data_IF_112855821124
#
_entry.id   IF_112855821124
#
_cell.length_a   1.000
_cell.length_b   1.000
_cell.length_c   1.000
_cell.angle_alpha   90.00
_cell.angle_beta   90.00
_cell.angle_gamma   90.00
#
_symmetry.space_group_name_H-M   'P 1'
#
loop_
_entity.id
_entity.type
_entity.pdbx_description
1 polymer ?
#
# COMPACT_ATOMS: atom_id res chain seq x y z
N UNK A 1 2.43 -15.34 2.11
CA UNK A 1 1.38 -15.42 3.20
C UNK A 1 0.30 -16.23 2.57
N UNK A 2 -0.62 -17.59 3.03
CA UNK A 2 -1.13 -18.37 3.19
C UNK A 2 -2.79 -17.28 2.17
N UNK A 3 -3.22 -18.39 1.80
CA UNK A 3 -4.53 -17.67 0.93
C UNK A 3 -5.76 -17.29 2.32
N UNK A 4 -6.16 -16.22 2.54
CA UNK A 4 -6.54 -15.89 3.35
C UNK A 4 -8.36 -16.16 3.29
N UNK A 5 -8.44 -17.66 3.75
CA UNK A 5 -9.93 -18.28 3.58
C UNK A 5 -10.20 -18.04 2.10
N UNK A 6 -9.81 -18.41 1.14
CA UNK A 6 -9.70 -18.04 -0.35
C UNK A 6 -10.36 -17.05 -0.58
N UNK A 7 -9.85 -15.79 -0.21
CA UNK A 7 -10.48 -14.22 -0.45
C UNK A 7 -11.80 -13.87 0.14
N UNK A 8 -12.29 -15.15 0.62
CA UNK A 8 -14.01 -15.05 1.87
C UNK A 8 -13.66 -14.00 2.94
N UNK A 9 -13.86 -12.67 3.02
CA UNK A 9 -14.00 -11.93 4.22
C UNK A 9 -15.31 -12.04 5.01
N UNK A 10 -15.32 -12.09 6.53
CA UNK A 10 -16.43 -11.70 7.05
C UNK A 10 -17.29 -10.41 7.55
N UNK A 11 -16.14 -9.54 6.84
CA UNK A 11 -16.30 -8.16 7.42
C UNK A 11 -15.76 -7.81 9.07
N UNK A 12 -14.90 -9.03 9.82
CA UNK A 12 -14.95 -8.77 10.74
C UNK A 12 -13.63 -8.09 10.91
N UNK A 13 -13.78 -6.80 11.62
CA UNK A 13 -13.03 -5.61 11.57
C UNK A 13 -11.64 -6.04 12.54
N UNK A 14 -10.76 -6.47 12.95
CA UNK A 14 -10.24 -6.75 13.93
C UNK A 14 -9.34 -5.61 14.43
N UNK A 15 -8.92 -4.38 13.92
CA UNK A 15 -8.30 -3.14 13.81
C UNK A 15 -9.20 -2.73 14.31
N UNK A 16 -10.34 -2.66 14.63
CA UNK A 16 -11.68 -1.88 14.87
C UNK A 16 -11.25 -0.95 16.69
N UNK A 17 -10.82 -1.98 17.05
CA UNK A 17 -10.98 -1.20 19.03
C UNK A 17 -8.78 -1.38 19.21
N UNK A 18 -8.68 -1.34 18.21
CA UNK A 18 -7.34 -1.17 18.42
C UNK A 18 -6.40 0.04 18.54
N UNK A 19 -5.54 0.67 19.26
CA UNK A 19 -4.99 2.17 19.35
C UNK A 19 -4.04 1.86 18.45
N UNK A 20 -3.45 2.62 17.38
CA UNK A 20 -2.27 3.20 16.56
C UNK A 20 -1.80 3.92 16.76
N UNK A 21 -0.50 4.09 16.44
CA UNK A 21 0.51 4.92 16.68
C UNK A 21 0.84 5.56 15.22
N UNK A 22 0.82 6.96 15.08
CA UNK A 22 0.62 6.99 13.60
C UNK A 22 2.29 8.16 13.75
N UNK A 23 2.32 8.37 12.74
CA UNK A 23 3.49 9.73 12.45
C UNK A 23 2.66 10.18 11.31
N UNK A 24 2.34 11.83 11.81
CA UNK A 24 1.88 12.09 10.71
C UNK A 24 2.44 13.77 9.80
N UNK A 25 2.95 14.07 8.27
CA UNK A 25 3.22 14.98 7.98
C UNK A 25 2.28 15.84 7.32
N UNK A 26 2.10 16.92 7.13
CA UNK A 26 1.44 17.47 6.80
C UNK A 26 2.02 18.56 6.27
N UNK A 27 1.87 19.13 4.52
CA UNK A 27 2.39 19.84 4.14
C UNK A 27 1.52 20.45 2.97
N UNK A 28 1.41 21.96 3.10
CA UNK A 28 0.42 22.85 1.81
C UNK A 28 0.88 21.89 0.29
N UNK A 29 0.01 22.63 -0.09
CA UNK A 29 -0.05 22.24 -1.70
C UNK A 29 1.04 23.02 -2.69
N UNK A 30 0.75 24.10 -2.31
CA UNK A 30 1.91 25.53 -2.46
C UNK A 30 3.37 24.98 -2.52
N UNK A 31 3.64 24.25 -1.67
CA UNK A 31 5.42 23.83 -1.33
C UNK A 31 5.46 22.64 -2.58
N UNK A 32 4.37 21.93 -3.23
CA UNK A 32 4.63 20.71 -3.86
C UNK A 32 4.75 21.54 -5.44
N UNK A 33 4.19 22.85 -5.43
CA UNK A 33 4.73 23.25 -6.96
C UNK A 33 3.48 22.68 -7.81
N UNK A 34 3.25 23.08 -8.95
CA UNK A 34 2.36 22.82 -9.87
C UNK A 34 2.73 21.25 -10.56
N UNK A 35 3.76 20.33 -10.65
CA UNK A 35 3.82 18.81 -11.36
C UNK A 35 3.51 17.83 -10.49
N UNK A 36 2.80 16.55 -10.80
CA UNK A 36 2.83 15.63 -10.29
C UNK A 36 4.20 14.91 -9.49
N UNK A 37 4.01 14.10 -8.23
CA UNK A 37 4.72 14.29 -7.49
C UNK A 37 5.06 12.56 -6.82
N UNK A 38 5.82 12.15 -7.21
CA UNK A 38 5.55 10.69 -6.53
C UNK A 38 6.48 10.25 -5.00
N UNK A 39 5.03 9.62 -4.25
CA UNK A 39 5.46 9.02 -2.48
C UNK A 39 5.44 8.25 -2.19
N UNK A 40 6.70 7.81 -1.43
CA UNK A 40 6.89 6.76 -1.20
C UNK A 40 7.62 7.07 0.69
N UNK A 41 7.79 6.27 0.93
CA UNK A 41 8.41 6.46 3.00
C UNK A 41 9.36 5.20 2.79
N UNK A 42 10.10 5.18 3.48
CA UNK A 42 10.90 3.99 4.37
C UNK A 42 10.66 4.43 5.56
N UNK A 43 11.02 3.35 6.83
CA UNK A 43 11.60 2.71 7.97
C UNK A 43 12.99 2.98 7.99
N UNK A 44 13.83 3.98 9.04
CA UNK A 44 15.09 3.18 9.25
C UNK A 44 15.02 3.22 10.74
N UNK A 45 16.10 1.86 11.76
CA UNK A 45 16.33 1.50 12.36
C UNK A 45 17.95 1.87 12.62
N UNK A 46 17.74 2.58 14.08
CA UNK A 46 19.49 2.82 14.16
C UNK A 46 20.38 1.33 14.77
N UNK A 47 20.74 0.92 14.35
CA UNK A 47 21.44 -0.40 14.77
C UNK A 47 23.16 0.46 15.32
N UNK A 48 24.09 -1.03 16.13
CA UNK A 48 25.05 -0.91 16.10
C UNK A 48 26.46 0.06 14.91
N UNK A 49 25.81 -0.40 13.68
CA UNK A 49 27.11 -0.34 12.74
C UNK A 49 26.23 0.82 11.59
N UNK A 50 25.11 1.17 12.23
CA UNK A 50 24.82 2.61 11.33
C UNK A 50 23.07 2.68 11.24
N UNK A 51 22.21 3.12 10.49
CA UNK A 51 21.16 3.38 10.42
C UNK A 51 20.65 2.46 9.28
N UNK A 52 19.65 1.27 9.51
CA UNK A 52 19.77 0.32 8.50
C UNK A 52 17.93 0.70 8.14
N UNK A 53 17.82 0.07 6.59
CA UNK A 53 16.08 -0.08 6.41
C UNK A 53 15.75 -0.55 6.70
N UNK A 54 14.32 -0.69 7.50
CA UNK A 54 13.23 -1.91 7.76
C UNK A 54 12.70 -2.14 7.19
N UNK A 55 12.28 -0.68 6.76
CA UNK A 55 10.36 -1.22 5.70
C UNK A 55 10.69 -0.13 5.06
N UNK A 56 9.66 -0.37 3.92
CA UNK A 56 9.54 0.64 2.83
C UNK A 56 7.95 0.57 2.26
N UNK A 57 7.00 1.33 1.79
CA UNK A 57 6.13 1.42 0.97
C UNK A 57 5.62 3.08 0.39
N UNK A 58 4.48 2.64 -0.48
CA UNK A 58 3.66 3.40 -1.13
C UNK A 58 2.37 2.79 -1.40
N UNK A 59 1.81 2.66 -2.00
CA UNK A 59 0.71 1.45 -2.43
C UNK A 59 0.59 0.37 -1.46
N UNK A 60 -0.43 0.38 -1.49
CA UNK A 60 -1.16 -0.57 -0.32
C UNK A 60 -0.40 -2.30 -0.64
N UNK A 61 -0.13 -3.32 0.74
CA UNK A 61 0.37 -4.80 0.20
C UNK A 61 1.25 -5.09 -0.54
N UNK A 62 1.82 -3.91 -1.30
CA UNK A 62 3.17 -4.06 -2.37
C UNK A 62 3.76 -5.37 -2.17
N UNK A 63 4.13 -5.87 -0.92
CA UNK A 63 5.40 -6.97 -0.54
C UNK A 63 5.14 -7.79 -0.06
N UNK A 64 3.56 -8.19 -0.21
CA UNK A 64 2.27 -9.38 -0.36
C UNK A 64 2.58 -10.23 -1.41
N UNK A 65 3.27 -9.93 -2.51
CA UNK A 65 3.67 -10.50 -3.80
C UNK A 65 5.27 -11.13 -3.65
N UNK A 66 5.93 -11.03 -2.90
CA UNK A 66 6.93 -11.36 -2.15
C UNK A 66 7.65 -12.47 -1.16
N UNK A 67 8.38 -13.03 -1.44
CA UNK A 67 8.49 -14.17 -0.33
C UNK A 67 10.20 -13.81 0.00
N UNK A 68 10.83 -14.72 1.06
CA UNK A 68 12.26 -14.88 1.45
C UNK A 68 13.16 -13.29 0.91
N UNK A 69 14.24 -13.48 0.12
CA UNK A 69 15.11 -12.96 -0.06
C UNK A 69 14.66 -12.20 -0.82
N UNK A 70 13.58 -12.32 -1.82
CA UNK A 70 13.28 -11.01 -2.81
C UNK A 70 12.09 -9.63 -2.26
N UNK A 71 11.54 -10.27 -0.93
CA UNK A 71 10.96 -9.65 -0.07
C UNK A 71 12.39 -8.60 1.18
N UNK A 72 13.01 -9.21 1.13
CA UNK A 72 14.15 -8.66 1.98
C UNK A 72 14.84 -8.01 1.14
N UNK A 73 14.99 -8.41 0.00
CA UNK A 73 15.76 -6.76 -1.10
C UNK A 73 14.64 -6.18 -1.90
N UNK A 74 13.16 -6.22 -1.53
CA UNK A 74 13.02 -4.91 -1.94
C UNK A 74 12.23 -4.16 -0.83
N UNK A 75 12.44 -5.06 0.90
CA UNK A 75 12.48 -3.82 1.68
C UNK A 75 13.72 -2.91 2.04
N UNK A 76 14.80 -3.65 1.48
CA UNK A 76 15.44 -3.32 1.65
C UNK A 76 16.64 -2.11 0.62
N UNK A 77 15.47 -1.96 -0.34
CA UNK A 77 15.90 -1.16 -1.63
C UNK A 77 14.95 -0.29 -2.19
N UNK A 78 14.65 0.69 -3.21
CA UNK A 78 14.52 1.96 -2.99
C UNK A 78 13.87 1.90 -4.37
N UNK A 79 12.64 2.15 -4.40
CA UNK A 79 11.71 1.94 -5.57
C UNK A 79 12.47 2.15 -7.03
N UNK A 80 13.05 3.15 -7.58
CA UNK A 80 13.83 3.41 -8.81
C UNK A 80 13.98 1.96 -9.44
N UNK A 81 14.42 1.04 -8.25
CA UNK A 81 15.02 -0.51 -8.92
C UNK A 81 14.02 -1.55 -8.64
N UNK A 82 12.29 -0.89 -8.49
CA UNK A 82 11.46 -1.93 -8.86
C UNK A 82 10.74 -2.89 -9.81
N UNK A 83 11.88 -2.22 -11.37
CA UNK A 83 11.51 -3.27 -12.52
C UNK A 83 12.15 -4.87 -12.31
N UNK A 84 13.30 -4.49 -11.39
CA UNK A 84 13.59 -6.53 -11.38
C UNK A 84 12.81 -7.26 -10.53
N UNK A 85 11.44 -6.44 -9.38
CA UNK A 85 10.42 -7.01 -9.45
C UNK A 85 9.54 -7.91 -10.39
N UNK A 86 9.08 -6.63 -11.41
CA UNK A 86 7.81 -7.37 -12.33
C UNK A 86 7.86 -8.62 -12.56
N UNK A 87 8.98 -9.55 -12.71
CA UNK A 87 8.41 -11.20 -12.98
C UNK A 87 8.28 -11.48 -12.30
N UNK A 88 8.40 -11.23 -10.93
CA UNK A 88 7.75 -12.07 -9.39
C UNK A 88 6.45 -11.47 -9.14
N UNK A 89 5.86 -10.44 -9.31
CA UNK A 89 4.79 -10.09 -9.42
C UNK A 89 3.79 -10.48 -10.39
N UNK A 90 4.47 -10.92 -11.39
CA UNK A 90 3.84 -11.65 -12.31
C UNK A 90 3.47 -12.85 -11.85
N UNK A 91 4.39 -13.88 -11.57
CA UNK A 91 4.40 -14.82 -11.51
C UNK A 91 3.64 -15.64 -10.39
N UNK A 92 3.61 -14.22 -9.45
CA UNK A 92 2.61 -14.39 -8.07
C UNK A 92 1.13 -14.28 -8.28
N UNK A 93 0.52 -13.21 -9.59
CA UNK A 93 -0.49 -13.07 -10.20
C UNK A 93 -0.84 -13.94 -11.25
N UNK A 94 -0.11 -14.97 -11.64
CA UNK A 94 -0.64 -15.87 -12.53
C UNK A 94 -0.90 -16.73 -11.54
N UNK A 95 0.08 -17.13 -10.33
CA UNK A 95 0.08 -18.38 -9.56
C UNK A 95 -1.72 -18.10 -8.48
N UNK A 96 -2.21 -16.50 -8.01
CA UNK A 96 -3.18 -16.77 -7.09
C UNK A 96 -4.56 -15.84 -8.03
N UNK A 97 -4.14 -15.16 -8.83
CA UNK A 97 -5.28 -14.58 -9.72
C UNK A 97 -5.74 -15.11 -11.19
N UNK A 98 -4.76 -16.24 -11.26
CA UNK A 98 -4.98 -16.96 -13.02
C UNK A 98 -4.89 -16.25 -13.92
N UNK A 99 -4.33 -14.83 -13.69
CA UNK A 99 -3.94 -14.25 -15.45
C UNK A 99 -3.28 -14.84 -15.88
N UNK A 100 -3.33 -14.97 -17.12
CA UNK A 100 -2.41 -15.20 -18.57
C UNK A 100 -0.99 -14.31 -18.50
N UNK A 101 0.14 -14.90 -19.18
CA UNK A 101 1.82 -14.12 -18.19
C UNK A 101 1.55 -13.02 -18.72
N UNK A 102 0.75 -12.73 -20.33
CA UNK A 102 1.05 -11.32 -21.10
C UNK A 102 0.11 -10.52 -19.77
N UNK A 103 -0.86 -10.66 -19.10
CA UNK A 103 -1.88 -9.66 -18.27
C UNK A 103 -1.14 -9.40 -16.87
N UNK A 104 -0.52 -10.64 -16.60
CA UNK A 104 0.06 -10.46 -15.16
C UNK A 104 1.34 -9.68 -15.23
N UNK A 105 2.22 -9.82 -16.34
CA UNK A 105 3.02 -8.88 -16.66
C UNK A 105 2.80 -7.44 -16.67
N UNK A 106 1.64 -7.05 -17.36
CA UNK A 106 1.03 -5.63 -17.99
C UNK A 106 0.65 -4.88 -16.22
N UNK A 107 -0.27 -5.91 -15.35
CA UNK A 107 -0.63 -5.62 -14.43
C UNK A 107 0.39 -5.59 -13.03
N UNK A 108 1.64 -6.41 -13.14
CA UNK A 108 2.97 -6.05 -12.58
C UNK A 108 3.34 -4.67 -12.43
N UNK A 109 3.79 -4.40 -14.33
CA UNK A 109 3.98 -2.69 -14.71
C UNK A 109 2.92 -1.82 -14.12
N UNK A 110 1.87 -1.51 -13.68
CA UNK A 110 1.02 -0.86 -13.16
C UNK A 110 1.17 -0.44 -11.53
N UNK A 111 1.68 -1.52 -10.85
CA UNK A 111 1.84 -1.62 -9.62
C UNK A 111 3.22 -1.10 -9.02
N UNK A 112 4.63 -1.10 -10.11
CA UNK A 112 5.91 -1.13 -9.62
C UNK A 112 6.21 0.12 -10.95
N UNK A 113 7.14 0.78 -10.57
CA UNK A 113 7.40 1.06 -9.11
C UNK A 113 6.63 1.32 -8.17
N UNK A 114 6.66 0.83 -6.69
CA UNK A 114 5.83 1.57 -5.49
C UNK A 114 6.17 2.74 -5.22
N UNK A 115 5.57 3.63 -5.85
CA UNK A 115 5.01 4.91 -5.72
C UNK A 115 4.01 5.55 -6.53
N UNK A 116 3.13 6.13 -4.98
CA UNK A 116 1.97 6.59 -5.38
C UNK A 116 2.46 7.83 -5.90
N UNK A 117 1.55 7.97 -6.76
CA UNK A 117 1.27 9.94 -7.96
C UNK A 117 0.49 10.61 -6.81
N UNK A 118 0.73 11.70 -6.68
CA UNK A 118 -0.13 12.80 -6.48
C UNK A 118 -0.29 14.24 -7.28
N UNK A 119 -0.97 14.51 -8.10
CA UNK A 119 -0.87 16.01 -8.53
C UNK A 119 -1.76 16.66 -7.52
N UNK A 120 -1.26 17.89 -7.36
CA UNK A 120 -1.74 18.90 -6.38
C UNK A 120 -3.10 19.63 -6.94
N UNK A 121 -3.29 19.78 -7.73
CA UNK A 121 -4.48 20.28 -8.85
C UNK A 121 -5.66 19.36 -8.78
N UNK A 122 -5.53 17.73 -8.64
CA UNK A 122 -6.47 17.31 -8.73
C UNK A 122 -7.22 16.81 -7.40
N UNK A 123 -8.34 15.83 -7.32
CA UNK A 123 -8.59 15.57 -6.33
C UNK A 123 -7.77 14.71 -5.10
N UNK A 124 -7.93 14.25 -4.29
CA UNK A 124 -6.75 13.00 -4.24
C UNK A 124 -7.52 11.78 -4.04
N UNK A 125 -7.70 10.20 -4.36
CA UNK A 125 -8.32 9.57 -4.76
C UNK A 125 -7.81 8.40 -5.66
N UNK A 126 -7.76 7.08 -4.85
CA UNK A 126 -6.48 5.47 -5.17
C UNK A 126 -7.91 5.02 -6.17
N UNK A 127 -7.43 4.83 -7.06
CA UNK A 127 -5.06 4.60 -7.29
C UNK A 127 -4.91 5.96 -8.35
N UNK A 128 -6.00 6.76 -8.50
CA UNK A 128 -5.55 7.57 -9.80
C UNK A 128 -4.67 8.89 -8.94
N UNK A 129 -5.02 9.16 -8.21
CA UNK A 129 -4.64 10.77 -7.40
C UNK A 129 -4.45 10.34 -6.18
N UNK A 130 -2.81 10.13 -5.68
CA UNK A 130 -2.86 9.89 -4.33
C UNK A 130 -3.78 8.57 -3.44
N UNK A 131 -3.92 8.53 -2.41
CA UNK A 131 -5.42 8.43 -1.22
C UNK A 131 -5.70 8.93 -0.97
N UNK A 132 -7.25 8.65 -0.06
CA UNK A 132 -7.52 9.68 1.07
C UNK A 132 -7.41 8.81 2.10
N UNK A 133 -7.74 9.37 3.71
CA UNK A 133 -7.72 8.41 4.60
C UNK A 133 -9.31 7.19 4.26
N UNK A 134 -9.96 7.38 4.10
CA UNK A 134 -11.42 6.84 3.61
C UNK A 134 -11.13 5.97 2.30
N UNK A 135 -10.38 5.90 1.62
CA UNK A 135 -10.56 4.81 0.08
C UNK A 135 -10.20 4.01 0.52
N UNK A 136 -11.24 3.09 0.18
CA UNK A 136 -11.07 1.07 0.54
C UNK A 136 -9.72 0.77 -0.73
N UNK A 137 -8.21 1.10 -0.19
CA UNK A 137 -7.38 0.44 -0.67
C UNK A 137 -7.18 -1.06 -0.97
N UNK A 138 -7.89 -1.88 0.07
CA UNK A 138 -7.30 -3.55 0.59
C UNK A 138 -8.52 -4.06 -0.67
N UNK A 139 -9.99 -3.39 -0.47
CA UNK A 139 -10.55 -4.23 -1.97
C UNK A 139 -9.90 -3.88 -3.25
N UNK A 140 -9.91 -3.19 -3.35
CA UNK A 140 -8.79 -3.12 -4.80
C UNK A 140 -7.70 -3.82 -4.95
N UNK A 141 -6.98 -3.98 -4.03
CA UNK A 141 -5.40 -4.77 -3.69
C UNK A 141 -6.19 -6.20 -3.88
N UNK A 142 -7.19 -6.56 -3.12
CA UNK A 142 -7.50 -7.92 -3.10
C UNK A 142 -8.04 -8.13 -4.53
N UNK A 143 -8.74 -7.32 -5.17
CA UNK A 143 -9.42 -7.60 -6.58
C UNK A 143 -8.26 -7.72 -7.85
N UNK A 144 -7.46 -6.72 -7.65
CA UNK A 144 -6.07 -7.00 -8.59
C UNK A 144 -5.59 -8.50 -8.28
N UNK A 145 -5.45 -8.89 -6.92
CA UNK A 145 -4.17 -9.77 -6.40
C UNK A 145 -5.32 -11.19 -6.90
N UNK A 146 -6.20 -11.60 -6.50
CA UNK A 146 -7.13 -12.56 -6.84
C UNK A 146 -7.94 -12.24 -8.57
N UNK A 147 -8.05 -11.49 -9.75
CA UNK A 147 -8.47 -11.32 -10.51
C UNK A 147 -9.95 -11.35 -10.82
N UNK A 148 -10.76 -11.02 -10.02
CA UNK A 148 -12.16 -10.78 -9.45
C UNK A 148 -12.46 -9.48 -8.71
N UNK A 149 -14.06 -9.75 -8.81
CA UNK A 149 -14.75 -8.28 -7.17
C UNK A 149 -14.27 -9.31 -6.28
N UNK A 150 -13.46 -8.60 -5.38
CA UNK A 150 -13.48 -9.05 -4.04
C UNK A 150 -13.33 -7.51 -2.93
N UNK A 151 -14.35 -7.72 -1.98
CA UNK A 151 -14.30 -7.41 -0.70
C UNK A 151 -14.10 -7.69 0.37
N UNK A 152 -13.00 -6.96 1.46
CA UNK A 152 -12.63 -7.41 2.66
C UNK A 152 -14.31 -7.46 3.97
N UNK A 153 -15.47 -6.50 2.98
CA UNK A 153 -16.84 -6.09 3.82
C UNK A 153 -16.38 -5.11 4.86
N UNK A 154 -14.85 -4.71 4.86
CA UNK A 154 -14.51 -3.48 6.21
C UNK A 154 -14.42 -2.14 5.58
N UNK A 155 -15.72 -1.42 5.95
CA UNK A 155 -15.38 -0.02 5.79
C UNK A 155 -14.11 0.79 6.22
N UNK A 156 -14.04 2.18 6.03
CA UNK A 156 -13.59 3.08 6.69
C UNK A 156 -13.87 2.97 8.12
N UNK A 157 -12.70 3.33 9.14
CA UNK A 157 -13.07 4.03 10.04
C UNK A 157 -14.13 5.59 10.54
N UNK A 158 -15.08 5.15 10.70
CA UNK A 158 -16.08 6.47 11.05
C UNK A 158 -15.65 7.75 12.12
N UNK A 159 -14.36 7.60 12.77
CA UNK A 159 -14.24 8.03 13.93
C UNK A 159 -13.11 9.19 13.56
N UNK A 160 -12.54 8.87 12.80
CA UNK A 160 -11.51 10.27 11.74
C UNK A 160 -11.56 11.59 12.31
N UNK A 161 -11.34 12.63 12.58
CA UNK A 161 -10.71 13.73 12.68
C UNK A 161 -10.72 14.33 10.79
N UNK A 162 -11.46 15.65 11.08
CA UNK A 162 -11.19 16.31 9.63
C UNK A 162 -10.50 18.04 10.53
N UNK A 163 -9.44 17.56 11.31
CA UNK A 163 -8.32 18.36 11.41
C UNK A 163 -7.42 17.61 12.08
N UNK A 164 -6.26 17.79 11.91
CA UNK A 164 -4.34 17.12 12.07
C UNK A 164 -4.62 16.32 13.53
N UNK A 165 -4.49 15.49 13.91
CA UNK A 165 -3.62 14.81 13.18
C UNK A 165 -4.20 13.77 12.05
N UNK A 166 -6.04 14.14 11.87
CA UNK A 166 -6.79 13.25 10.99
C UNK A 166 -6.87 11.84 12.04
N UNK A 167 -6.54 11.73 13.19
CA UNK A 167 -6.63 10.42 13.63
C UNK A 167 -7.72 10.45 14.55
N UNK A 168 -8.47 9.03 14.81
CA UNK A 168 -9.66 9.14 16.24
C UNK A 168 -9.06 9.48 16.92
N UNK A 169 -9.79 9.02 18.10
CA UNK A 169 -9.39 9.34 19.82
C UNK A 169 -9.27 7.88 20.42
N UNK A 170 -7.84 7.75 21.14
CA UNK A 170 -7.43 6.55 21.41
C UNK A 170 -8.64 5.77 22.20
N UNK A 171 -8.75 4.70 22.01
CA UNK A 171 -9.25 3.82 22.73
C UNK A 171 -8.90 4.27 24.31
N UNK A 172 -9.90 4.09 25.36
CA UNK A 172 -9.63 3.94 26.66
C UNK A 172 -9.52 2.40 27.28
N UNK A 173 -8.31 2.64 27.55
CA UNK A 173 -7.97 0.58 28.23
C UNK A 173 -8.00 0.72 29.48
#
# INVERSE_FOLDING_TARGET
MGNFNQMQFTGDDFFKNKNVCSIVLELPNSELRTNEVGIWARTVDKTGEGWVQADRGARPLQAVFLVGEKREAYLGGEPANDDRFIGVFAHELEHTGGYTPEEAKAVARKLLPDILSYHPREPARFPNNGRTLTDDVVDLFFSIYANRNVTDKVGPHGDLLNEFPYLGSPHNV
#
